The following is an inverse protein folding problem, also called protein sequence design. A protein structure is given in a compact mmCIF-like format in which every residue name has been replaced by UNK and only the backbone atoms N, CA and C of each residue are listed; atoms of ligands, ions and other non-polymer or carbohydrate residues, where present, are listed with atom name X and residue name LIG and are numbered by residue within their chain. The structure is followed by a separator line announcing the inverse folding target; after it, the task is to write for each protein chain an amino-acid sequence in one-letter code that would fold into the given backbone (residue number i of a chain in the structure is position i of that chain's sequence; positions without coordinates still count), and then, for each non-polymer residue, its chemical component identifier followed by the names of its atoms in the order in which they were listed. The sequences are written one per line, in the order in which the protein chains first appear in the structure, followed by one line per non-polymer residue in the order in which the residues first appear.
data_IF_100128372371
#
_entry.id   IF_100128372371
#
_cell.length_a   1.000
_cell.length_b   1.000
_cell.length_c   1.000
_cell.angle_alpha   90.00
_cell.angle_beta   90.00
_cell.angle_gamma   90.00
#
_symmetry.space_group_name_H-M   'P 1'
#
loop_
_entity.id
_entity.type
_entity.pdbx_description
1 polymer ?
2 non-polymer ?
3 non-polymer ?
4 non-polymer ?
5 water ?
#
# COMPACT_ATOMS: atom_id res chain seq x y z
N UNK A 2 -0.19 14.86 13.10
CA UNK A 2 -1.52 14.97 12.45
C UNK A 2 -1.39 15.44 11.01
N UNK A 3 -2.53 15.49 10.31
CA UNK A 3 -2.56 15.97 8.93
C UNK A 3 -3.19 17.36 8.88
N UNK A 4 -3.58 17.78 7.69
CA UNK A 4 -4.21 19.09 7.50
C UNK A 4 -4.17 20.00 8.71
N UNK A 5 -2.99 20.18 9.29
CA UNK A 5 -2.82 21.11 10.41
C UNK A 5 -2.02 22.31 9.96
N UNK A 6 -2.10 23.40 10.72
CA UNK A 6 -1.30 24.58 10.42
C UNK A 6 0.16 24.17 10.22
N UNK A 7 0.75 24.62 9.12
CA UNK A 7 2.11 24.23 8.78
C UNK A 7 3.07 25.41 8.83
N UNK A 8 4.13 25.27 9.61
CA UNK A 8 5.19 26.27 9.69
C UNK A 8 6.00 26.33 8.39
N UNK A 9 6.78 27.40 8.24
CA UNK A 9 7.61 27.61 7.06
C UNK A 9 8.73 26.58 6.95
N UNK A 10 9.04 26.19 5.71
CA UNK A 10 10.23 25.38 5.44
C UNK A 10 11.48 26.23 5.70
N UNK A 11 12.59 25.60 6.14
CA UNK A 11 13.84 26.33 6.28
C UNK A 11 14.46 26.60 4.91
N UNK A 12 15.44 27.50 4.86
CA UNK A 12 16.27 27.65 3.67
C UNK A 12 16.82 26.29 3.27
N UNK A 13 16.71 25.95 1.98
CA UNK A 13 17.27 24.72 1.42
C UNK A 13 17.97 25.02 0.11
N UNK A 14 19.08 24.34 -0.14
CA UNK A 14 19.81 24.48 -1.40
C UNK A 14 19.67 23.19 -2.21
N UNK A 15 19.02 23.28 -3.36
CA UNK A 15 18.82 22.11 -4.24
C UNK A 15 18.66 22.58 -5.69
N UNK A 16 18.83 21.65 -6.66
CA UNK A 16 18.75 22.01 -8.06
C UNK A 16 17.39 22.61 -8.41
N UNK A 17 17.39 23.70 -9.17
CA UNK A 17 16.15 24.33 -9.61
C UNK A 17 15.33 23.40 -10.50
N UNK A 18 14.01 23.30 -10.26
CA UNK A 18 13.17 22.53 -11.20
C UNK A 18 13.29 23.12 -12.61
N UNK A 19 13.29 22.26 -13.62
CA UNK A 19 13.42 22.70 -15.01
C UNK A 19 12.05 22.63 -15.71
N UNK A 20 11.42 23.79 -15.89
CA UNK A 20 10.07 23.87 -16.49
C UNK A 20 10.00 23.25 -17.90
N UNK A 21 11.06 23.42 -18.67
CA UNK A 21 11.09 22.98 -20.07
C UNK A 21 11.83 21.65 -20.26
N UNK A 22 11.96 20.89 -19.18
CA UNK A 22 12.53 19.54 -19.23
C UNK A 22 11.60 18.58 -18.47
N UNK A 23 11.01 17.60 -19.17
CA UNK A 23 10.21 16.60 -18.48
C UNK A 23 11.07 15.81 -17.50
N UNK A 24 10.50 15.47 -16.34
CA UNK A 24 11.26 14.70 -15.34
C UNK A 24 11.41 13.24 -15.75
N UNK A 25 10.49 12.75 -16.57
CA UNK A 25 10.59 11.43 -17.21
C UNK A 25 10.10 11.56 -18.65
N UNK A 26 10.79 10.91 -19.58
CA UNK A 26 10.40 10.92 -20.99
C UNK A 26 9.86 9.57 -21.44
N UNK A 27 9.88 8.59 -20.53
CA UNK A 27 9.51 7.22 -20.85
C UNK A 27 8.23 6.73 -20.19
N UNK A 28 7.71 7.50 -19.22
CA UNK A 28 6.54 7.08 -18.45
C UNK A 28 5.56 8.23 -18.18
N UNK A 29 4.31 7.87 -17.90
CA UNK A 29 3.30 8.81 -17.41
C UNK A 29 3.54 9.11 -15.93
N UNK A 30 3.70 10.40 -15.61
CA UNK A 30 3.99 10.81 -14.22
C UNK A 30 2.82 11.49 -13.50
N UNK A 31 1.71 11.66 -14.20
CA UNK A 31 0.50 12.22 -13.60
C UNK A 31 -0.74 11.59 -14.24
N UNK A 32 -1.71 11.21 -13.43
CA UNK A 32 -2.96 10.62 -13.96
C UNK A 32 -3.82 11.71 -14.63
N UNK A 33 -4.83 11.30 -15.41
CA UNK A 33 -5.74 12.29 -16.00
C UNK A 33 -6.63 13.03 -14.98
N UNK A 34 -6.67 12.56 -13.73
CA UNK A 34 -7.32 13.32 -12.67
C UNK A 34 -6.32 14.05 -11.78
N UNK A 35 -5.10 14.24 -12.33
CA UNK A 35 -4.05 15.06 -11.71
C UNK A 35 -3.50 14.48 -10.40
N UNK A 36 -3.45 13.16 -10.32
CA UNK A 36 -2.74 12.49 -9.23
C UNK A 36 -1.32 12.14 -9.70
N UNK A 37 -0.29 12.51 -8.92
CA UNK A 37 1.08 12.08 -9.26
C UNK A 37 1.19 10.55 -9.35
N UNK A 38 1.92 10.07 -10.36
CA UNK A 38 2.35 8.67 -10.40
C UNK A 38 3.83 8.67 -9.99
N UNK A 39 4.10 7.99 -8.88
CA UNK A 39 5.41 8.08 -8.22
C UNK A 39 6.47 7.16 -8.82
N UNK A 40 7.41 7.76 -9.56
CA UNK A 40 8.59 7.09 -10.11
C UNK A 40 9.84 7.78 -9.61
N UNK A 41 10.96 7.06 -9.59
CA UNK A 41 12.23 7.72 -9.31
C UNK A 41 12.48 8.81 -10.37
N UNK A 42 12.90 9.98 -9.90
CA UNK A 42 13.11 11.14 -10.77
C UNK A 42 11.98 12.17 -10.72
N UNK A 43 10.85 11.80 -10.10
CA UNK A 43 9.72 12.72 -9.99
C UNK A 43 9.77 13.57 -8.73
N UNK A 44 10.49 13.11 -7.70
CA UNK A 44 10.46 13.78 -6.41
C UNK A 44 11.85 14.09 -5.84
N UNK A 45 11.92 15.18 -5.09
CA UNK A 45 13.07 15.51 -4.28
C UNK A 45 12.74 15.10 -2.84
N UNK A 46 13.37 14.03 -2.37
CA UNK A 46 13.05 13.45 -1.07
C UNK A 46 13.39 14.38 0.10
N UNK A 47 14.35 15.28 -0.11
CA UNK A 47 14.74 16.21 0.94
C UNK A 47 13.62 17.21 1.24
N UNK A 48 13.00 17.74 0.19
CA UNK A 48 11.86 18.63 0.34
C UNK A 48 10.71 17.90 1.03
N UNK A 49 10.36 16.71 0.54
CA UNK A 49 9.26 15.93 1.12
C UNK A 49 9.50 15.55 2.58
N UNK A 50 10.70 15.09 2.91
CA UNK A 50 11.05 14.78 4.30
C UNK A 50 10.84 15.97 5.24
N UNK A 51 11.27 17.16 4.79
CA UNK A 51 11.03 18.39 5.54
C UNK A 51 9.54 18.63 5.79
N UNK A 52 8.75 18.59 4.71
CA UNK A 52 7.32 18.82 4.83
C UNK A 52 6.67 17.87 5.83
N UNK A 53 6.99 16.58 5.73
CA UNK A 53 6.34 15.59 6.59
C UNK A 53 6.88 15.54 8.03
N UNK A 54 8.18 15.81 8.21
CA UNK A 54 8.75 15.87 9.58
C UNK A 54 8.18 17.04 10.37
N UNK A 55 8.00 18.17 9.69
CA UNK A 55 7.43 19.38 10.32
C UNK A 55 6.00 19.15 10.80
N UNK A 56 5.33 18.15 10.24
CA UNK A 56 3.98 17.78 10.68
C UNK A 56 4.00 16.63 11.71
N UNK A 57 5.20 16.21 12.11
CA UNK A 57 5.41 15.06 13.00
C UNK A 57 4.53 13.87 12.60
N UNK A 58 4.67 13.48 11.34
CA UNK A 58 3.88 12.40 10.74
C UNK A 58 4.22 11.03 11.34
N UNK A 59 3.17 10.27 11.65
CA UNK A 59 3.30 8.88 12.07
C UNK A 59 2.66 7.97 11.01
N UNK A 60 3.41 6.97 10.58
CA UNK A 60 2.92 6.02 9.58
C UNK A 60 2.71 4.65 10.23
N UNK A 61 1.50 4.11 10.07
CA UNK A 61 1.21 2.73 10.47
C UNK A 61 1.41 1.81 9.29
N UNK A 62 2.01 0.64 9.53
CA UNK A 62 2.20 -0.37 8.50
C UNK A 62 1.50 -1.64 8.95
N UNK A 63 0.49 -2.08 8.20
CA UNK A 63 -0.23 -3.31 8.55
C UNK A 63 0.27 -4.49 7.73
N UNK A 64 0.36 -5.64 8.38
CA UNK A 64 0.83 -6.83 7.72
C UNK A 64 0.19 -8.06 8.38
N UNK A 65 -0.26 -9.01 7.56
CA UNK A 65 -0.90 -10.21 8.08
C UNK A 65 0.02 -11.40 7.95
N UNK A 66 0.21 -12.11 9.06
CA UNK A 66 1.08 -13.29 9.08
C UNK A 66 0.31 -14.43 9.71
N UNK A 67 -0.52 -15.07 8.89
CA UNK A 67 -1.44 -16.12 9.35
C UNK A 67 -0.87 -17.47 8.95
N UNK A 68 -0.95 -18.43 9.87
CA UNK A 68 -0.47 -19.80 9.65
C UNK A 68 1.02 -19.81 9.22
N UNK A 69 1.34 -20.44 8.09
CA UNK A 69 2.74 -20.61 7.68
C UNK A 69 3.44 -19.30 7.30
N UNK A 70 2.67 -18.25 7.04
CA UNK A 70 3.23 -16.95 6.62
C UNK A 70 3.99 -16.20 7.70
N UNK A 71 3.96 -16.71 8.94
CA UNK A 71 4.78 -16.13 10.00
C UNK A 71 6.28 -16.22 9.66
N UNK A 72 6.62 -17.18 8.80
CA UNK A 72 8.01 -17.39 8.38
C UNK A 72 8.60 -16.19 7.64
N UNK A 73 7.73 -15.35 7.07
CA UNK A 73 8.16 -14.20 6.27
C UNK A 73 8.44 -12.95 7.11
N UNK A 74 8.04 -12.96 8.37
CA UNK A 74 8.11 -11.76 9.21
C UNK A 74 9.52 -11.24 9.48
N UNK A 75 10.46 -12.14 9.74
CA UNK A 75 11.81 -11.71 10.10
C UNK A 75 12.42 -10.83 9.01
N UNK A 76 12.42 -11.34 7.78
CA UNK A 76 13.01 -10.58 6.65
C UNK A 76 12.19 -9.33 6.33
N UNK A 77 10.86 -9.44 6.40
CA UNK A 77 9.97 -8.31 6.15
C UNK A 77 10.31 -7.14 7.06
N UNK A 78 10.32 -7.39 8.38
CA UNK A 78 10.57 -6.37 9.38
C UNK A 78 12.01 -5.83 9.36
N UNK A 79 13.00 -6.72 9.21
CA UNK A 79 14.40 -6.31 9.12
C UNK A 79 14.65 -5.37 7.96
N UNK A 80 14.11 -5.69 6.79
CA UNK A 80 14.28 -4.85 5.62
C UNK A 80 13.44 -3.55 5.70
N UNK A 81 12.26 -3.63 6.33
CA UNK A 81 11.48 -2.41 6.59
C UNK A 81 12.28 -1.44 7.46
N UNK A 82 12.99 -1.98 8.44
CA UNK A 82 13.86 -1.17 9.28
C UNK A 82 14.93 -0.42 8.49
N UNK A 83 15.42 -0.99 7.40
CA UNK A 83 16.46 -0.33 6.61
C UNK A 83 15.93 0.59 5.50
N UNK A 84 14.66 0.39 5.10
CA UNK A 84 14.12 1.14 3.95
C UNK A 84 12.79 1.90 4.08
N UNK A 85 11.99 1.58 5.10
CA UNK A 85 10.63 2.11 5.19
C UNK A 85 10.51 3.30 6.14
N UNK A 86 10.28 4.49 5.58
CA UNK A 86 10.00 5.70 6.36
C UNK A 86 11.08 6.00 7.41
N UNK A 87 12.34 5.73 7.07
CA UNK A 87 13.44 5.94 8.02
C UNK A 87 13.53 7.42 8.37
N UNK A 88 13.58 7.73 9.66
CA UNK A 88 13.58 9.11 10.14
C UNK A 88 12.22 9.59 10.66
N UNK A 89 11.17 8.85 10.31
CA UNK A 89 9.81 9.20 10.70
C UNK A 89 9.27 8.22 11.75
N UNK A 90 8.20 8.61 12.44
CA UNK A 90 7.54 7.73 13.41
C UNK A 90 6.81 6.61 12.66
N UNK A 91 7.09 5.37 13.05
CA UNK A 91 6.48 4.20 12.44
C UNK A 91 5.86 3.29 13.51
N UNK A 92 4.65 2.79 13.24
CA UNK A 92 4.01 1.79 14.10
C UNK A 92 3.65 0.59 13.24
N UNK A 93 4.29 -0.54 13.50
CA UNK A 93 3.99 -1.76 12.78
C UNK A 93 2.84 -2.45 13.50
N UNK A 94 1.85 -2.89 12.72
CA UNK A 94 0.76 -3.71 13.24
C UNK A 94 0.82 -5.09 12.58
N UNK A 95 1.21 -6.08 13.37
CA UNK A 95 1.32 -7.45 12.89
C UNK A 95 0.10 -8.24 13.33
N UNK A 96 -0.75 -8.57 12.37
CA UNK A 96 -1.94 -9.40 12.60
C UNK A 96 -1.55 -10.86 12.43
N UNK A 97 -1.77 -11.68 13.44
CA UNK A 97 -1.35 -13.08 13.39
C UNK A 97 -2.21 -14.01 14.26
N UNK A 98 -2.26 -15.28 13.90
CA UNK A 98 -2.86 -16.29 14.78
C UNK A 98 -1.84 -16.93 15.72
N UNK A 99 -0.57 -16.53 15.59
CA UNK A 99 0.51 -17.09 16.41
C UNK A 99 1.40 -15.99 17.01
N UNK A 100 0.92 -15.29 18.05
CA UNK A 100 1.72 -14.21 18.63
C UNK A 100 3.12 -14.66 19.07
N UNK A 101 3.24 -15.91 19.49
CA UNK A 101 4.52 -16.44 19.97
C UNK A 101 5.56 -16.67 18.87
N UNK A 102 5.10 -16.70 17.62
CA UNK A 102 5.96 -16.93 16.47
C UNK A 102 6.45 -15.63 15.82
N UNK A 103 6.04 -14.49 16.37
CA UNK A 103 6.54 -13.20 15.87
C UNK A 103 8.00 -13.02 16.32
N UNK A 104 8.94 -12.89 15.35
CA UNK A 104 10.36 -12.73 15.68
C UNK A 104 10.65 -11.43 16.41
N UNK A 105 11.64 -11.46 17.29
CA UNK A 105 12.08 -10.29 18.04
C UNK A 105 13.03 -9.47 17.17
N UNK A 106 12.49 -8.51 16.43
CA UNK A 106 13.32 -7.69 15.53
C UNK A 106 13.67 -6.37 16.22
N UNK A 107 14.95 -6.01 16.13
CA UNK A 107 15.46 -4.79 16.75
C UNK A 107 15.00 -3.57 15.96
N UNK A 108 14.37 -2.62 16.64
CA UNK A 108 13.81 -1.45 15.96
C UNK A 108 14.59 -0.18 16.25
N UNK A 109 14.68 0.69 15.23
CA UNK A 109 15.29 2.02 15.39
C UNK A 109 14.44 2.88 16.30
N UNK A 110 15.02 3.98 16.78
CA UNK A 110 14.28 4.89 17.67
C UNK A 110 13.03 5.47 16.99
N UNK A 111 11.96 5.65 17.76
CA UNK A 111 10.71 6.24 17.25
C UNK A 111 9.85 5.27 16.46
N UNK A 112 10.19 3.99 16.57
CA UNK A 112 9.50 2.94 15.84
C UNK A 112 9.03 1.88 16.84
N UNK A 113 7.80 1.41 16.64
CA UNK A 113 7.22 0.43 17.56
C UNK A 113 6.41 -0.62 16.84
N UNK A 114 6.19 -1.74 17.51
CA UNK A 114 5.46 -2.85 16.93
C UNK A 114 4.42 -3.39 17.90
N UNK A 115 3.20 -3.59 17.39
CA UNK A 115 2.11 -4.20 18.16
C UNK A 115 1.69 -5.50 17.49
N UNK A 116 1.51 -6.55 18.29
CA UNK A 116 1.02 -7.82 17.79
C UNK A 116 -0.49 -7.87 18.04
N UNK A 117 -1.25 -8.09 16.98
CA UNK A 117 -2.71 -8.17 17.07
C UNK A 117 -3.16 -9.58 16.75
N UNK A 118 -3.65 -10.29 17.77
CA UNK A 118 -4.09 -11.66 17.58
C UNK A 118 -5.45 -11.69 16.89
N UNK A 119 -5.54 -12.47 15.80
CA UNK A 119 -6.80 -12.64 15.08
C UNK A 119 -7.03 -14.12 14.78
N UNK A 120 -8.26 -14.45 14.40
CA UNK A 120 -8.61 -15.81 13.98
C UNK A 120 -8.00 -16.14 12.62
N UNK A 121 -7.65 -17.41 12.42
CA UNK A 121 -7.16 -17.92 11.15
C UNK A 121 -8.27 -18.64 10.40
N UNK A 122 -8.55 -18.19 9.18
CA UNK A 122 -9.52 -18.86 8.30
C UNK A 122 -8.82 -20.02 7.56
N UNK A 123 -9.60 -21.02 7.17
CA UNK A 123 -9.05 -22.23 6.53
C UNK A 123 -8.53 -21.95 5.12
N UNK A 124 -9.36 -21.33 4.28
CA UNK A 124 -9.02 -21.07 2.89
C UNK A 124 -8.09 -19.86 2.79
N UNK A 125 -7.02 -19.98 2.01
CA UNK A 125 -6.09 -18.86 1.82
C UNK A 125 -6.80 -17.62 1.25
N UNK A 126 -7.84 -17.86 0.44
CA UNK A 126 -8.64 -16.78 -0.15
C UNK A 126 -9.35 -15.94 0.91
N UNK A 127 -9.94 -16.61 1.90
CA UNK A 127 -10.62 -15.94 3.01
C UNK A 127 -9.64 -15.18 3.92
N UNK A 128 -8.49 -15.80 4.21
CA UNK A 128 -7.44 -15.13 4.97
C UNK A 128 -7.07 -13.81 4.28
N UNK A 129 -6.85 -13.88 2.97
CA UNK A 129 -6.54 -12.70 2.17
C UNK A 129 -7.65 -11.67 2.18
N UNK A 130 -8.89 -12.13 1.99
CA UNK A 130 -10.06 -11.24 1.88
C UNK A 130 -10.41 -10.56 3.19
N UNK A 131 -10.41 -11.33 4.28
CA UNK A 131 -10.81 -10.83 5.60
C UNK A 131 -9.87 -9.79 6.21
N UNK A 132 -8.76 -9.52 5.52
CA UNK A 132 -7.89 -8.39 5.86
C UNK A 132 -8.68 -7.08 5.82
N UNK A 133 -9.59 -6.97 4.85
CA UNK A 133 -10.43 -5.77 4.72
C UNK A 133 -11.28 -5.52 5.97
N UNK A 134 -11.93 -6.57 6.47
CA UNK A 134 -12.72 -6.47 7.70
C UNK A 134 -11.84 -6.14 8.89
N UNK A 135 -10.70 -6.82 8.99
CA UNK A 135 -9.81 -6.66 10.14
C UNK A 135 -9.15 -5.28 10.18
N UNK A 136 -8.75 -4.76 9.01
CA UNK A 136 -8.18 -3.40 8.94
C UNK A 136 -9.23 -2.36 9.32
N UNK A 137 -10.45 -2.52 8.80
CA UNK A 137 -11.54 -1.58 9.09
C UNK A 137 -11.89 -1.57 10.59
N UNK A 138 -11.94 -2.75 11.19
CA UNK A 138 -12.26 -2.88 12.62
C UNK A 138 -11.22 -2.19 13.50
N UNK A 139 -9.95 -2.33 13.15
CA UNK A 139 -8.88 -1.71 13.93
C UNK A 139 -8.67 -0.23 13.64
N UNK A 140 -9.19 0.24 12.49
CA UNK A 140 -9.17 1.67 12.17
C UNK A 140 -10.00 2.43 13.19
N UNK A 141 -11.27 2.03 13.32
CA UNK A 141 -12.21 2.66 14.24
C UNK A 141 -11.80 2.46 15.70
N UNK A 142 -10.72 1.71 15.89
CA UNK A 142 -10.16 1.44 17.20
C UNK A 142 -8.80 2.15 17.34
N UNK A 143 -7.73 1.39 17.16
CA UNK A 143 -6.36 1.86 17.42
C UNK A 143 -5.88 2.95 16.47
N UNK A 144 -6.12 2.74 15.17
CA UNK A 144 -5.42 3.49 14.13
C UNK A 144 -5.70 4.99 14.17
N UNK A 145 -6.97 5.35 14.37
CA UNK A 145 -7.36 6.76 14.41
C UNK A 145 -6.63 7.58 15.47
N UNK A 146 -6.30 6.93 16.60
CA UNK A 146 -5.64 7.61 17.72
C UNK A 146 -4.12 7.51 17.65
N UNK A 147 -3.60 6.57 16.88
CA UNK A 147 -2.16 6.28 16.90
C UNK A 147 -1.35 6.66 15.67
N UNK A 148 -1.97 6.70 14.50
CA UNK A 148 -1.23 7.01 13.27
C UNK A 148 -1.94 8.04 12.39
N UNK A 149 -1.19 8.65 11.48
CA UNK A 149 -1.76 9.62 10.54
C UNK A 149 -2.11 8.95 9.21
N UNK A 150 -1.25 8.03 8.79
CA UNK A 150 -1.42 7.30 7.55
C UNK A 150 -1.32 5.80 7.80
N UNK A 151 -2.01 5.01 6.97
CA UNK A 151 -1.89 3.56 7.03
C UNK A 151 -1.38 3.05 5.70
N UNK A 152 -0.42 2.13 5.76
CA UNK A 152 0.10 1.43 4.58
C UNK A 152 -0.16 -0.06 4.81
N UNK A 153 -0.80 -0.68 3.82
CA UNK A 153 -1.31 -2.05 3.97
C UNK A 153 -0.68 -2.95 2.91
N UNK A 154 0.16 -3.89 3.37
CA UNK A 154 0.99 -4.68 2.46
C UNK A 154 0.97 -6.19 2.72
N UNK A 155 1.35 -6.96 1.70
CA UNK A 155 1.58 -8.40 1.82
C UNK A 155 2.88 -8.66 2.60
N UNK A 156 2.94 -9.80 3.32
CA UNK A 156 4.08 -10.14 4.17
C UNK A 156 5.20 -10.90 3.44
N UNK A 157 4.86 -11.61 2.36
CA UNK A 157 5.84 -12.46 1.66
C UNK A 157 6.68 -11.63 0.69
N UNK A 158 7.29 -10.58 1.25
CA UNK A 158 7.96 -9.54 0.49
C UNK A 158 9.17 -9.04 1.29
N UNK A 159 10.05 -8.30 0.62
CA UNK A 159 11.16 -7.64 1.29
C UNK A 159 11.39 -6.27 0.68
N UNK A 160 11.84 -5.33 1.50
CA UNK A 160 12.26 -4.02 1.03
C UNK A 160 13.70 -4.09 0.56
N UNK A 161 13.97 -3.55 -0.62
CA UNK A 161 15.32 -3.52 -1.18
C UNK A 161 15.84 -2.11 -1.40
N UNK A 162 14.94 -1.13 -1.32
CA UNK A 162 15.33 0.26 -1.56
C UNK A 162 14.29 1.18 -0.90
N UNK A 163 14.58 2.47 -0.92
CA UNK A 163 13.78 3.50 -0.27
C UNK A 163 12.27 3.40 -0.54
N UNK A 164 11.49 3.29 0.54
CA UNK A 164 10.03 3.52 0.50
C UNK A 164 9.71 4.55 1.59
N UNK A 165 9.43 5.78 1.17
CA UNK A 165 9.30 6.89 2.11
C UNK A 165 8.08 7.76 1.92
N UNK A 166 8.16 8.99 2.42
CA UNK A 166 7.00 9.88 2.50
C UNK A 166 6.45 10.32 1.13
N UNK A 167 7.21 10.08 0.05
CA UNK A 167 6.71 10.34 -1.30
C UNK A 167 5.41 9.59 -1.60
N UNK A 168 5.12 8.51 -0.88
CA UNK A 168 3.91 7.72 -1.14
C UNK A 168 2.68 8.27 -0.41
N UNK A 169 2.91 9.14 0.57
CA UNK A 169 1.83 9.56 1.47
C UNK A 169 0.90 10.60 0.87
N UNK A 170 -0.41 10.37 1.07
CA UNK A 170 -1.47 11.08 0.38
C UNK A 170 -2.79 10.56 0.97
N UNK A 171 -3.92 11.26 0.75
CA UNK A 171 -5.17 10.72 1.30
C UNK A 171 -5.50 9.29 0.87
N UNK A 172 -5.26 8.95 -0.39
CA UNK A 172 -5.59 7.61 -0.89
C UNK A 172 -4.65 7.18 -2.01
N UNK A 173 -3.95 6.06 -1.83
CA UNK A 173 -3.12 5.55 -2.91
C UNK A 173 -3.31 4.08 -3.27
N UNK A 174 -3.11 3.80 -4.55
CA UNK A 174 -2.99 2.43 -5.06
C UNK A 174 -1.64 2.30 -5.75
N UNK A 175 -1.30 1.07 -6.12
CA UNK A 175 0.00 0.74 -6.72
C UNK A 175 -0.23 -0.04 -8.02
N UNK A 176 0.47 0.35 -9.07
CA UNK A 176 0.39 -0.38 -10.34
C UNK A 176 0.92 -1.81 -10.17
N UNK A 177 0.05 -2.78 -10.46
CA UNK A 177 0.42 -4.20 -10.40
C UNK A 177 1.56 -4.47 -11.40
N UNK A 178 2.61 -5.18 -10.96
CA UNK A 178 3.78 -5.37 -11.82
C UNK A 178 3.52 -6.19 -13.09
N UNK A 179 2.49 -7.02 -13.07
CA UNK A 179 2.19 -7.87 -14.21
C UNK A 179 1.44 -7.17 -15.33
N UNK A 180 0.90 -5.97 -15.07
CA UNK A 180 -0.08 -5.39 -16.00
C UNK A 180 0.08 -3.89 -16.30
N UNK A 181 1.17 -3.28 -15.84
CA UNK A 181 1.35 -1.84 -16.03
C UNK A 181 1.36 -1.42 -17.51
N UNK A 182 1.83 -2.33 -18.37
CA UNK A 182 1.85 -2.06 -19.82
C UNK A 182 0.69 -2.64 -20.61
N UNK A 183 -0.29 -3.22 -19.91
CA UNK A 183 -1.43 -3.87 -20.56
C UNK A 183 -2.56 -2.92 -20.90
N UNK A 184 -3.33 -3.25 -21.93
CA UNK A 184 -4.56 -2.53 -22.23
C UNK A 184 -5.65 -2.99 -21.27
N UNK A 185 -6.64 -2.13 -21.04
CA UNK A 185 -7.69 -2.41 -20.05
C UNK A 185 -8.48 -3.69 -20.30
N UNK A 186 -8.67 -4.05 -21.57
CA UNK A 186 -9.39 -5.27 -21.93
C UNK A 186 -8.67 -6.50 -21.38
N UNK A 187 -7.35 -6.41 -21.26
CA UNK A 187 -6.53 -7.53 -20.77
C UNK A 187 -6.45 -7.61 -19.24
N UNK A 188 -6.84 -6.52 -18.55
CA UNK A 188 -6.84 -6.52 -17.07
C UNK A 188 -7.72 -7.65 -16.54
N UNK A 189 -7.26 -8.31 -15.49
CA UNK A 189 -8.00 -9.41 -14.87
C UNK A 189 -8.99 -8.91 -13.82
N UNK A 190 -9.72 -7.84 -14.16
CA UNK A 190 -10.86 -7.37 -13.35
C UNK A 190 -11.90 -8.49 -13.25
N UNK A 191 -12.73 -8.44 -12.21
CA UNK A 191 -13.93 -9.28 -12.18
C UNK A 191 -14.86 -8.88 -13.34
N UNK A 192 -15.22 -9.85 -14.18
CA UNK A 192 -16.01 -9.59 -15.40
C UNK A 192 -17.46 -10.09 -15.36
N UNK A 193 -17.85 -10.72 -14.24
CA UNK A 193 -19.24 -11.18 -14.10
C UNK A 193 -20.10 -10.08 -13.46
N UNK A 194 -21.17 -9.64 -14.17
CA UNK A 194 -22.05 -8.59 -13.66
C UNK A 194 -22.76 -8.94 -12.34
N UNK A 195 -22.77 -10.21 -11.98
CA UNK A 195 -23.41 -10.67 -10.73
C UNK A 195 -22.61 -10.31 -9.49
N UNK A 196 -21.35 -9.92 -9.67
CA UNK A 196 -20.45 -9.57 -8.57
C UNK A 196 -20.37 -8.06 -8.39
N UNK A 197 -20.27 -7.63 -7.14
CA UNK A 197 -20.08 -6.21 -6.80
C UNK A 197 -18.77 -5.64 -7.34
N UNK A 198 -17.80 -6.52 -7.59
CA UNK A 198 -16.50 -6.10 -8.14
C UNK A 198 -16.48 -5.91 -9.66
N UNK A 199 -17.61 -6.14 -10.32
CA UNK A 199 -17.70 -6.11 -11.78
C UNK A 199 -17.22 -4.81 -12.42
N UNK A 200 -16.32 -4.94 -13.39
CA UNK A 200 -15.92 -3.83 -14.25
C UNK A 200 -16.00 -4.26 -15.73
N UNK A 201 -16.80 -3.54 -16.54
CA UNK A 201 -16.92 -3.83 -17.98
C UNK A 201 -15.61 -3.61 -18.72
N UNK A 202 -15.46 -4.21 -19.90
CA UNK A 202 -14.21 -4.13 -20.64
C UNK A 202 -13.85 -2.75 -21.19
N UNK A 203 -14.80 -1.83 -21.22
CA UNK A 203 -14.53 -0.46 -21.66
C UNK A 203 -14.30 0.54 -20.52
N UNK A 204 -14.19 0.03 -19.30
CA UNK A 204 -13.87 0.86 -18.13
C UNK A 204 -12.57 0.43 -17.47
N UNK A 205 -11.97 1.34 -16.70
CA UNK A 205 -10.76 1.04 -15.94
C UNK A 205 -9.62 1.96 -16.31
N UNK A 206 -8.89 2.42 -15.29
CA UNK A 206 -7.72 3.27 -15.50
C UNK A 206 -6.47 2.43 -15.47
N UNK A 207 -6.31 1.67 -14.38
CA UNK A 207 -5.12 0.86 -14.13
C UNK A 207 -5.55 -0.44 -13.47
N UNK A 208 -4.64 -1.43 -13.46
CA UNK A 208 -4.84 -2.60 -12.59
C UNK A 208 -3.96 -2.44 -11.35
N UNK A 209 -4.61 -2.17 -10.21
CA UNK A 209 -3.90 -1.94 -8.96
C UNK A 209 -3.63 -3.27 -8.26
N UNK A 210 -2.48 -3.37 -7.60
CA UNK A 210 -2.13 -4.58 -6.87
C UNK A 210 -2.73 -4.60 -5.47
N UNK A 211 -3.32 -5.72 -5.10
CA UNK A 211 -3.88 -5.89 -3.75
C UNK A 211 -2.83 -5.90 -2.65
N UNK A 212 -1.57 -6.06 -3.04
CA UNK A 212 -0.45 -6.20 -2.10
C UNK A 212 0.12 -4.90 -1.53
N UNK A 213 -0.37 -3.75 -1.98
CA UNK A 213 0.22 -2.46 -1.55
C UNK A 213 -0.74 -1.30 -1.81
N UNK A 214 -1.47 -0.90 -0.77
CA UNK A 214 -2.35 0.28 -0.84
C UNK A 214 -2.33 1.00 0.50
N UNK A 215 -2.95 2.18 0.55
CA UNK A 215 -2.98 2.94 1.80
C UNK A 215 -3.49 4.34 1.61
N UNK A 216 -3.20 5.20 2.59
CA UNK A 216 -3.68 6.58 2.62
C UNK A 216 -3.86 7.06 4.04
N UNK A 217 -4.66 8.11 4.24
CA UNK A 217 -4.99 8.59 5.59
C UNK A 217 -5.83 7.52 6.28
N UNK A 218 -5.88 7.56 7.62
CA UNK A 218 -6.70 6.58 8.34
C UNK A 218 -8.15 6.63 7.87
N UNK A 219 -8.71 7.84 7.74
CA UNK A 219 -10.09 8.00 7.32
C UNK A 219 -10.35 7.36 5.95
N UNK A 220 -9.45 7.59 4.99
CA UNK A 220 -9.68 7.08 3.63
C UNK A 220 -9.47 5.57 3.55
N UNK A 221 -8.52 5.04 4.32
CA UNK A 221 -8.29 3.59 4.36
C UNK A 221 -9.47 2.89 5.03
N UNK A 222 -9.99 3.47 6.12
CA UNK A 222 -11.19 2.94 6.77
C UNK A 222 -12.35 2.86 5.77
N UNK A 223 -12.55 3.93 5.00
CA UNK A 223 -13.61 3.96 3.99
C UNK A 223 -13.43 2.87 2.94
N UNK A 224 -12.21 2.76 2.41
CA UNK A 224 -11.90 1.76 1.40
C UNK A 224 -12.15 0.35 1.93
N UNK A 225 -11.60 0.06 3.10
CA UNK A 225 -11.67 -1.30 3.64
C UNK A 225 -13.09 -1.69 4.02
N UNK A 226 -13.83 -0.73 4.58
CA UNK A 226 -15.25 -0.93 4.91
C UNK A 226 -16.06 -1.25 3.66
N UNK A 227 -15.85 -0.46 2.60
CA UNK A 227 -16.56 -0.64 1.33
C UNK A 227 -16.25 -1.99 0.68
N UNK A 228 -14.98 -2.37 0.67
CA UNK A 228 -14.58 -3.66 0.10
C UNK A 228 -15.16 -4.85 0.89
N UNK A 229 -15.13 -4.77 2.21
CA UNK A 229 -15.71 -5.81 3.07
C UNK A 229 -17.22 -5.95 2.86
N UNK A 230 -17.93 -4.83 2.83
CA UNK A 230 -19.38 -4.87 2.60
C UNK A 230 -19.72 -5.44 1.22
N UNK A 231 -18.92 -5.09 0.21
CA UNK A 231 -19.11 -5.63 -1.15
C UNK A 231 -18.85 -7.13 -1.21
N UNK A 232 -17.86 -7.58 -0.44
CA UNK A 232 -17.54 -9.01 -0.36
C UNK A 232 -18.64 -9.79 0.37
N UNK A 233 -19.25 -9.17 1.38
CA UNK A 233 -20.38 -9.79 2.08
C UNK A 233 -21.61 -9.94 1.20
N UNK A 234 -21.87 -8.93 0.35
CA UNK A 234 -22.95 -9.01 -0.64
C UNK A 234 -22.70 -10.16 -1.62
N UNK A 235 -21.48 -10.23 -2.15
CA UNK A 235 -21.08 -11.32 -3.05
C UNK A 235 -21.27 -12.70 -2.42
N UNK A 236 -20.85 -12.85 -1.17
CA UNK A 236 -20.99 -14.10 -0.43
C UNK A 236 -22.46 -14.49 -0.28
N UNK A 237 -23.30 -13.50 0.04
CA UNK A 237 -24.76 -13.71 0.14
C UNK A 237 -25.35 -14.15 -1.20
N UNK A 238 -24.74 -13.70 -2.30
CA UNK A 238 -25.20 -14.04 -3.65
C UNK A 238 -24.49 -15.25 -4.26
N UNK A 239 -23.69 -15.93 -3.45
CA UNK A 239 -22.97 -17.14 -3.87
C UNK A 239 -21.94 -16.94 -4.97
N UNK A 240 -21.23 -15.82 -4.91
CA UNK A 240 -20.18 -15.53 -5.88
C UNK A 240 -18.93 -15.02 -5.17
N UNK A 241 -17.77 -15.45 -5.67
CA UNK A 241 -16.48 -15.01 -5.13
C UNK A 241 -15.66 -14.41 -6.27
N UNK A 242 -15.27 -13.14 -6.10
CA UNK A 242 -14.53 -12.41 -7.14
C UNK A 242 -13.25 -13.14 -7.57
N UNK A 243 -12.93 -13.05 -8.86
CA UNK A 243 -11.82 -13.79 -9.49
C UNK A 243 -10.50 -13.63 -8.75
N UNK A 244 -10.18 -12.41 -8.34
CA UNK A 244 -8.98 -12.15 -7.55
C UNK A 244 -9.28 -11.58 -6.17
N UNK A 245 -10.41 -11.98 -5.60
CA UNK A 245 -10.70 -11.80 -4.18
C UNK A 245 -10.66 -10.31 -3.76
N UNK A 246 -9.95 -10.00 -2.68
CA UNK A 246 -9.86 -8.61 -2.20
C UNK A 246 -9.30 -7.64 -3.26
N UNK A 247 -8.38 -8.14 -4.10
CA UNK A 247 -7.81 -7.32 -5.17
C UNK A 247 -8.85 -6.87 -6.20
N UNK A 248 -9.81 -7.75 -6.50
CA UNK A 248 -10.87 -7.39 -7.44
C UNK A 248 -11.72 -6.24 -6.87
N UNK A 249 -12.04 -6.33 -5.59
CA UNK A 249 -12.84 -5.30 -4.92
C UNK A 249 -12.05 -4.00 -4.76
N UNK A 250 -10.77 -4.11 -4.45
CA UNK A 250 -9.89 -2.93 -4.40
C UNK A 250 -9.94 -2.18 -5.73
N UNK A 251 -9.83 -2.91 -6.84
CA UNK A 251 -9.87 -2.31 -8.17
C UNK A 251 -11.19 -1.63 -8.50
N UNK A 252 -12.31 -2.25 -8.16
CA UNK A 252 -13.61 -1.61 -8.29
C UNK A 252 -13.68 -0.31 -7.47
N UNK A 253 -13.23 -0.36 -6.21
CA UNK A 253 -13.27 0.84 -5.36
C UNK A 253 -12.44 1.98 -5.94
N UNK A 254 -11.23 1.68 -6.41
CA UNK A 254 -10.33 2.73 -6.91
C UNK A 254 -10.74 3.27 -8.28
N UNK A 255 -11.53 2.50 -9.02
CA UNK A 255 -12.14 3.00 -10.25
C UNK A 255 -13.15 4.09 -9.94
N UNK A 256 -13.97 3.85 -8.92
CA UNK A 256 -15.08 4.75 -8.55
C UNK A 256 -14.67 5.88 -7.61
N UNK A 257 -13.55 5.70 -6.90
CA UNK A 257 -12.98 6.70 -6.01
C UNK A 257 -11.49 6.82 -6.35
N UNK A 258 -11.16 7.80 -7.20
CA UNK A 258 -9.81 7.90 -7.77
C UNK A 258 -8.77 8.17 -6.69
N UNK A 259 -7.64 7.44 -6.73
CA UNK A 259 -6.59 7.67 -5.74
C UNK A 259 -5.90 9.02 -5.97
N UNK A 260 -5.42 9.62 -4.89
CA UNK A 260 -4.77 10.92 -4.97
C UNK A 260 -3.27 10.82 -5.30
N UNK A 261 -2.71 9.61 -5.19
CA UNK A 261 -1.41 9.26 -5.77
C UNK A 261 -1.50 7.84 -6.28
N UNK A 262 -0.71 7.52 -7.30
CA UNK A 262 -0.57 6.14 -7.77
C UNK A 262 0.92 5.80 -7.71
N UNK A 263 1.26 4.66 -7.10
CA UNK A 263 2.66 4.26 -7.01
C UNK A 263 3.04 3.41 -8.22
N UNK A 264 4.23 3.65 -8.77
CA UNK A 264 4.73 2.87 -9.90
C UNK A 264 5.10 1.44 -9.46
N UNK A 265 5.36 0.54 -10.41
CA UNK A 265 5.76 -0.83 -10.02
C UNK A 265 7.13 -0.93 -9.33
N UNK A 266 7.87 0.17 -9.20
CA UNK A 266 9.04 0.21 -8.32
C UNK A 266 8.65 -0.30 -6.92
N UNK A 267 7.41 0.00 -6.54
CA UNK A 267 6.89 -0.25 -5.19
C UNK A 267 6.24 -1.63 -5.02
N UNK A 268 6.15 -2.40 -6.09
CA UNK A 268 5.55 -3.75 -6.03
C UNK A 268 6.05 -4.58 -7.20
N UNK A 269 7.03 -5.43 -6.93
CA UNK A 269 7.74 -6.09 -8.03
C UNK A 269 8.05 -7.56 -7.73
N UNK A 270 8.32 -8.33 -8.79
CA UNK A 270 8.80 -9.69 -8.65
C UNK A 270 9.90 -9.88 -9.69
N UNK A 271 11.15 -9.87 -9.23
CA UNK A 271 12.29 -9.91 -10.15
C UNK A 271 12.46 -11.28 -10.79
N UNK A 272 12.11 -12.33 -10.05
CA UNK A 272 12.21 -13.70 -10.57
C UNK A 272 11.31 -13.86 -11.79
N UNK A 273 10.08 -13.36 -11.69
CA UNK A 273 9.09 -13.49 -12.75
C UNK A 273 9.25 -12.47 -13.88
N UNK A 274 9.72 -11.27 -13.55
CA UNK A 274 9.67 -10.13 -14.48
C UNK A 274 11.01 -9.45 -14.79
N UNK A 275 12.08 -9.88 -14.14
CA UNK A 275 13.41 -9.31 -14.42
C UNK A 275 13.59 -7.91 -13.86
N UNK A 276 14.36 -7.09 -14.56
CA UNK A 276 14.60 -5.70 -14.16
C UNK A 276 14.59 -4.79 -15.40
N UNK A 277 13.40 -4.34 -15.81
CA UNK A 277 13.22 -3.48 -16.98
C UNK A 277 13.89 -2.13 -16.84
N UNK A 278 14.26 -1.54 -17.98
CA UNK A 278 14.87 -0.21 -18.02
C UNK A 278 13.99 0.85 -17.37
N UNK A 279 12.68 0.65 -17.46
CA UNK A 279 11.71 1.60 -16.93
C UNK A 279 11.77 1.73 -15.39
N UNK A 280 12.34 0.71 -14.72
CA UNK A 280 12.50 0.74 -13.26
C UNK A 280 13.92 1.10 -12.84
N UNK A 281 14.10 2.32 -12.36
CA UNK A 281 15.41 2.79 -11.91
C UNK A 281 15.76 2.22 -10.54
N UNK A 282 14.73 1.82 -9.79
CA UNK A 282 14.89 1.20 -8.49
C UNK A 282 13.87 0.09 -8.32
N UNK A 283 14.25 -0.97 -7.61
CA UNK A 283 13.33 -2.00 -7.14
C UNK A 283 13.25 -1.85 -5.64
N UNK A 284 12.08 -1.42 -5.15
CA UNK A 284 11.95 -0.98 -3.77
C UNK A 284 11.36 -2.05 -2.85
N UNK A 285 10.33 -2.74 -3.32
CA UNK A 285 9.55 -3.67 -2.50
C UNK A 285 9.20 -4.84 -3.40
N UNK A 286 9.76 -6.01 -3.09
CA UNK A 286 9.77 -7.14 -4.03
C UNK A 286 9.35 -8.47 -3.40
N UNK A 287 8.81 -9.35 -4.24
CA UNK A 287 8.45 -10.71 -3.84
C UNK A 287 9.65 -11.52 -3.38
N UNK A 288 9.45 -12.35 -2.37
CA UNK A 288 10.51 -13.26 -1.92
C UNK A 288 10.43 -14.52 -2.76
N UNK A 289 11.57 -14.94 -3.37
CA UNK A 289 11.61 -16.17 -4.17
C UNK A 289 11.02 -17.36 -3.44
N UNK A 290 10.12 -18.10 -4.09
CA UNK A 290 9.41 -19.21 -3.48
C UNK A 290 10.29 -20.46 -3.36
X LIG B 1 2.09 -13.61 -2.20
X LIG C 1 1.28 -12.65 -7.36
X LIG C 1 0.61 -11.95 -10.98
X LIG C 1 2.11 -13.77 -6.76
X LIG C 1 1.23 -14.83 -6.34
X LIG C 1 3.10 -14.27 -7.84
X LIG C 1 3.92 -15.33 -7.32
X LIG C 1 3.99 -13.12 -8.35
X LIG C 1 4.86 -12.65 -7.30
X LIG C 1 3.09 -11.98 -8.86
X LIG C 1 2.15 -11.58 -7.84
X LIG C 1 3.92 -10.77 -9.29
X LIG C 1 -4.09 -11.34 -12.47
X LIG C 1 0.85 -11.91 -17.86
X LIG C 1 1.92 -12.16 -16.79
X LIG C 1 1.48 -11.54 -15.47
X LIG C 1 2.28 -12.19 -14.33
X LIG C 1 1.88 -11.56 -12.99
X LIG C 1 0.73 -12.35 -12.36
X LIG C 1 -0.61 -12.41 -10.42
X LIG C 1 -1.67 -11.55 -10.92
X LIG C 1 -2.96 -11.88 -10.40
X LIG C 1 -3.99 -10.97 -11.09
X LIG C 1 -2.98 -11.71 -8.87
X LIG C 1 -2.73 -10.34 -8.50
X LIG C 1 -1.89 -12.61 -8.25
X LIG C 1 -1.82 -12.39 -6.83
X LIG C 1 -0.53 -12.30 -8.89
X LIG C 1 0.47 -13.21 -8.41
X LIG C 1 1.38 -10.88 -18.86
X LIG C 1 0.34 -10.65 -19.96
X LIG D 1 -2.22 -18.50 4.82
X LIG D 1 -2.13 -17.27 4.62
X LIG D 1 -1.57 -16.48 5.55
X LIG D 1 -1.45 -15.16 5.36
X LIG D 1 -0.92 -14.46 6.26
X LIG D 1 -2.58 -16.71 3.42
X LIG D 1 -2.45 -15.33 3.22
X LIG D 1 -1.90 -14.55 4.16
X LIG D 1 -1.75 -13.10 3.98
X LIG D 1 -2.42 -12.66 2.79
X LIG D 1 -0.27 -12.76 3.78
X LIG D 1 0.02 -11.45 4.33
X LIG D 1 -0.14 -12.70 2.28
X LIG D 1 0.97 -11.89 1.87
X LIG D 1 -1.48 -12.10 1.87
X LIG D 1 -1.93 -12.35 0.43
X LIG D 1 -1.67 -13.70 -0.04
X LIG D 1 -0.59 -14.01 -0.73
X LIG D 1 0.37 -13.26 -0.77
X LIG D 1 -0.50 -15.31 -1.49
X LIG D 1 -1.60 -16.18 -1.58
X LIG D 1 -1.47 -17.37 -2.29
X LIG D 1 -0.24 -17.68 -2.90
X LIG D 1 0.83 -16.78 -2.79
X LIG D 1 0.68 -15.64 -2.09
X LIG D 1 2.16 -17.10 -3.44
X LIG D 1 2.95 -15.91 -3.53
#
# INVERSE_FOLDING_TARGET
MAIGEFMVSLPRMVYPQPKVLTPCRKDVLVVTPWLAPIVWEGTFNIDILNEQFRLQNTTIGLTVFAIKKYVAFLKLFLETAEKHFMVGHRVHYYVFTDQPAAVPRVTLGTGRQLSVLEVRAYKRWQDVSMRRMEMISDFCERRFLSEVDYLVCVDVDMEFRDHVGVEILTPLFGTLHPGFYGSSREAFTYERRPQSQAYIPKDEGDFYYGGAFFGGSVQEVQRLTRACHQAMMVDQANGIEAVWHDESHLNKYLLRHKPTKVLSPEYLWDQQLLGWPAVLRKLRFTAVPK
MN MN
BHE C1 O1 C2 O2 C3 O3 C4 O4 C5 O5 C6 O6 C6B C5B C4B C3B C2B C1B C1A O5A C5A C6A C4A O4A C3A O3A C2A O2A C19 C20
WS2 O4 C4 N3 C2 O2 C5 C6 N1 C1' O4' C2' O2' C3' O3' C4' C5' N11 C12 O13 C14 C15 C16 C17 C18 N19 C20 O1'
#
